data_IF_616781004080
#
_entry.id   IF_616781004080
#
_cell.length_a   1.000
_cell.length_b   1.000
_cell.length_c   1.000
_cell.angle_alpha   90.00
_cell.angle_beta   90.00
_cell.angle_gamma   90.00
#
_symmetry.space_group_name_H-M   'P 1'
#
loop_
_entity.id
_entity.type
_entity.pdbx_description
1 polymer ?
#
# COMPACT_ATOMS: atom_id res chain seq x y z
N UNK A 1 4.00 -13.71 -59.87
CA UNK A 1 4.88 -14.27 -59.69
C UNK A 1 4.35 -13.26 -58.02
N UNK A 2 3.87 -14.18 -57.10
CA UNK A 2 3.47 -13.89 -56.18
C UNK A 2 4.72 -13.64 -54.78
N UNK A 3 4.95 -12.59 -54.41
CA UNK A 3 5.92 -12.08 -53.37
C UNK A 3 5.33 -12.30 -52.04
N UNK A 4 5.42 -13.21 -51.13
CA UNK A 4 4.83 -14.01 -50.15
C UNK A 4 5.77 -12.78 -48.78
N UNK A 5 5.33 -11.30 -48.63
CA UNK A 5 5.35 -10.29 -46.77
C UNK A 5 5.39 -11.65 -45.77
N UNK A 6 6.26 -11.78 -45.27
CA UNK A 6 6.38 -12.72 -44.32
C UNK A 6 6.19 -11.01 -42.67
N UNK A 7 5.72 -10.81 -42.32
CA UNK A 7 5.57 -10.17 -41.25
C UNK A 7 5.94 -10.61 -40.10
N UNK A 8 7.03 -10.39 -39.25
CA UNK A 8 7.61 -10.46 -38.60
C UNK A 8 6.70 -9.74 -37.18
N UNK A 9 5.34 -10.43 -36.54
CA UNK A 9 5.11 -9.84 -35.10
C UNK A 9 6.37 -9.79 -34.42
N UNK A 10 7.21 -8.65 -33.77
CA UNK A 10 8.13 -8.83 -32.82
C UNK A 10 7.01 -8.68 -31.16
N UNK A 11 6.71 -9.43 -30.61
CA UNK A 11 6.42 -9.29 -29.45
C UNK A 11 7.24 -8.82 -28.31
N UNK A 12 6.91 -7.60 -27.90
CA UNK A 12 7.42 -6.68 -26.93
C UNK A 12 6.88 -6.90 -25.77
N UNK A 13 8.20 -7.47 -25.32
CA UNK A 13 7.68 -7.74 -23.83
C UNK A 13 8.08 -7.02 -22.28
N UNK A 14 7.38 -5.89 -22.05
CA UNK A 14 7.51 -5.18 -21.32
C UNK A 14 8.18 -5.60 -20.05
N UNK A 15 9.05 -4.80 -19.23
CA UNK A 15 9.73 -5.41 -17.74
C UNK A 15 9.00 -4.97 -17.38
N UNK A 16 8.13 -6.37 -15.96
CA UNK A 16 7.53 -5.87 -15.35
C UNK A 16 8.83 -5.53 -13.94
N UNK A 17 8.58 -4.28 -12.99
CA UNK A 17 9.15 -4.01 -12.27
C UNK A 17 8.76 -4.82 -11.01
N UNK A 18 10.31 -5.31 -10.44
CA UNK A 18 10.45 -5.90 -9.72
C UNK A 18 10.15 -5.20 -8.28
N UNK A 19 8.82 -5.28 -7.12
CA UNK A 19 8.96 -4.31 -6.02
C UNK A 19 10.25 -4.64 -5.24
N UNK A 20 10.87 -4.14 -4.96
CA UNK A 20 12.18 -3.75 -4.08
C UNK A 20 11.72 -3.33 -2.42
N UNK A 21 11.66 -4.60 -1.88
CA UNK A 21 11.20 -4.34 -0.12
C UNK A 21 10.49 -5.04 0.45
N UNK A 22 10.30 -5.19 1.80
CA UNK A 22 10.14 -6.00 2.42
C UNK A 22 8.50 -6.18 2.80
N UNK A 23 7.88 -6.95 2.12
CA UNK A 23 6.43 -6.89 2.60
C UNK A 23 5.83 -7.21 4.08
N UNK A 24 5.11 -6.54 4.88
CA UNK A 24 4.74 -6.33 5.85
C UNK A 24 3.44 -6.59 6.50
N UNK A 25 2.62 -6.68 5.62
CA UNK A 25 1.14 -7.46 5.48
C UNK A 25 0.33 -6.74 4.70
N UNK A 26 -1.08 -6.34 5.14
CA UNK A 26 -2.21 -5.78 4.18
C UNK A 26 -2.44 -4.69 5.10
N UNK A 27 -3.13 -3.87 4.93
CA UNK A 27 -3.83 -2.62 5.49
C UNK A 27 -5.11 -2.55 5.24
N UNK A 28 -5.89 -3.92 6.02
CA UNK A 28 -7.39 -4.30 5.84
C UNK A 28 -7.86 -4.04 7.08
N UNK A 29 -9.07 -3.85 7.08
CA UNK A 29 -10.07 -3.94 8.59
C UNK A 29 -10.12 -5.51 9.08
N UNK A 30 -10.15 -6.31 8.39
CA UNK A 30 -10.26 -8.09 8.43
C UNK A 30 -9.53 -8.23 9.76
N UNK A 31 -9.94 -8.77 10.66
CA UNK A 31 -9.32 -9.22 12.11
C UNK A 31 -8.94 -10.56 12.01
N UNK A 32 -9.37 -11.23 10.93
CA UNK A 32 -9.26 -12.95 11.14
C UNK A 32 -7.83 -13.53 9.82
N UNK A 33 -8.03 -12.19 8.99
CA UNK A 33 -6.81 -12.88 7.92
C UNK A 33 -5.34 -12.71 8.62
N UNK A 34 -4.54 -13.36 8.51
CA UNK A 34 -3.26 -13.44 8.86
C UNK A 34 -2.12 -12.41 8.47
N UNK A 35 -2.71 -11.51 7.08
CA UNK A 35 -1.46 -10.52 6.72
C UNK A 35 -2.36 -9.36 7.04
N UNK A 36 -3.35 -9.30 7.71
CA UNK A 36 -3.58 -8.01 8.40
C UNK A 36 -3.61 -7.14 9.34
N UNK A 37 -3.30 -5.83 9.07
CA UNK A 37 -2.57 -4.92 10.32
C UNK A 37 -4.03 -5.00 11.35
N UNK A 38 -5.25 -5.45 10.94
CA UNK A 38 -6.18 -5.50 11.52
C UNK A 38 -6.32 -6.54 12.65
N UNK A 39 -5.13 -7.82 12.14
CA UNK A 39 -5.76 -8.91 13.40
C UNK A 39 -4.19 -8.79 14.43
N UNK A 40 -4.26 -8.69 15.29
CA UNK A 40 -3.18 -8.46 16.32
C UNK A 40 -2.63 -10.18 16.48
N UNK A 41 -2.98 -11.25 16.16
CA UNK A 41 -2.23 -12.41 16.27
C UNK A 41 -1.47 -12.70 15.04
N UNK A 42 -1.54 -11.65 13.81
CA UNK A 42 -0.71 -11.73 12.47
C UNK A 42 -0.21 -10.11 12.18
N UNK A 43 -0.12 -10.15 10.87
CA UNK A 43 0.32 -8.83 10.86
C UNK A 43 0.12 -7.45 11.85
N UNK A 44 -0.78 -7.35 11.76
CA UNK A 44 -0.88 -6.38 13.28
C UNK A 44 -0.45 -6.46 14.68
N UNK A 45 0.29 -7.78 14.99
CA UNK A 45 0.96 -7.81 16.08
C UNK A 45 1.62 -7.11 16.68
N UNK A 46 1.87 -6.43 17.46
CA UNK A 46 2.21 -5.10 18.44
C UNK A 46 3.48 -5.70 18.88
N UNK A 47 4.13 -6.78 19.04
CA UNK A 47 4.98 -7.90 18.98
C UNK A 47 5.64 -7.78 17.82
N UNK A 48 5.51 -8.14 16.68
CA UNK A 48 6.32 -8.62 15.71
C UNK A 48 7.40 -7.29 15.41
N UNK A 49 8.18 -7.10 14.86
CA UNK A 49 9.16 -6.65 14.35
C UNK A 49 9.21 -5.39 13.59
N UNK A 50 8.50 -5.64 12.30
CA UNK A 50 8.11 -5.87 11.39
C UNK A 50 6.27 -4.88 11.03
N UNK A 51 5.90 -5.36 12.13
CA UNK A 51 4.64 -4.28 12.11
C UNK A 51 4.82 -2.90 11.91
N UNK A 52 3.72 -2.47 11.28
CA UNK A 52 3.32 -0.96 11.57
C UNK A 52 2.27 -0.59 13.29
N UNK A 53 1.89 -1.69 13.44
CA UNK A 53 1.92 -1.32 14.81
C UNK A 53 2.66 -1.56 15.84
N UNK A 54 4.07 -2.40 16.01
CA UNK A 54 4.54 -1.85 16.90
C UNK A 54 5.15 -1.03 17.03
N UNK A 55 5.01 -0.32 18.44
CA UNK A 55 5.33 1.33 18.60
C UNK A 55 6.85 1.52 18.84
N UNK A 56 7.59 0.19 18.80
CA UNK A 56 9.26 -0.29 19.27
C UNK A 56 9.83 -0.59 17.90
N UNK A 57 9.22 -1.03 16.80
CA UNK A 57 9.38 -1.45 15.69
C UNK A 57 10.02 -0.48 14.18
N UNK A 58 10.39 -0.68 13.36
CA UNK A 58 11.15 0.08 12.68
C UNK A 58 9.85 0.70 11.95
N UNK A 59 9.01 0.32 11.26
CA UNK A 59 7.69 0.80 10.65
C UNK A 59 6.78 1.23 11.64
N UNK A 60 6.25 0.91 12.57
CA UNK A 60 5.12 1.47 13.80
C UNK A 60 5.60 2.24 14.87
N UNK A 61 7.14 3.01 14.79
CA UNK A 61 7.50 3.46 15.90
C UNK A 61 7.51 4.86 15.55
N UNK A 62 6.92 5.87 16.67
CA UNK A 62 7.09 7.64 16.39
C UNK A 62 8.27 8.36 16.33
N UNK A 63 9.21 7.38 16.44
CA UNK A 63 10.66 8.11 16.05
C UNK A 63 11.95 7.69 15.21
N UNK A 64 10.90 6.47 14.01
CA UNK A 64 11.42 5.88 12.74
C UNK A 64 11.51 6.97 11.96
N UNK A 65 12.25 7.20 11.16
CA UNK A 65 11.63 7.95 9.53
C UNK A 65 11.13 7.08 8.56
N UNK A 66 10.91 5.36 8.82
CA UNK A 66 10.66 4.32 7.76
C UNK A 66 8.86 4.13 8.52
N UNK A 67 8.92 4.48 9.80
CA UNK A 67 7.38 4.91 10.14
C UNK A 67 6.19 5.02 9.52
N UNK A 68 5.26 4.76 9.78
CA UNK A 68 3.69 5.06 9.12
C UNK A 68 2.94 6.12 10.80
N UNK A 69 3.57 5.72 11.59
CA UNK A 69 3.10 7.20 12.92
C UNK A 69 4.25 7.75 12.83
N UNK A 70 5.26 8.15 12.56
CA UNK A 70 5.94 9.23 12.43
C UNK A 70 5.55 10.56 11.77
N UNK A 71 5.05 11.32 12.31
CA UNK A 71 4.70 12.60 11.34
C UNK A 71 5.87 13.34 10.76
N UNK A 72 7.03 13.20 10.89
CA UNK A 72 8.13 13.28 10.09
C UNK A 72 8.81 12.51 9.40
N UNK A 73 8.54 11.43 9.46
CA UNK A 73 8.97 10.19 8.63
C UNK A 73 9.05 10.84 7.06
N UNK A 74 9.69 10.34 6.13
CA UNK A 74 10.41 10.16 5.03
C UNK A 74 10.62 9.25 3.90
N UNK A 75 10.07 8.47 4.80
CA UNK A 75 11.10 6.90 4.34
C UNK A 75 9.25 5.52 4.56
N UNK A 76 8.21 6.57 5.03
CA UNK A 76 7.16 5.38 5.39
C UNK A 76 6.73 4.54 4.71
N UNK A 77 6.11 3.64 4.69
CA UNK A 77 5.95 2.09 3.88
C UNK A 77 5.06 2.81 2.56
N UNK A 78 4.94 2.12 1.80
CA UNK A 78 4.01 2.78 0.32
C UNK A 78 3.14 1.00 0.37
N UNK A 79 1.67 1.59 0.59
CA UNK A 79 1.06 0.76 -0.15
C UNK A 79 0.58 0.77 -1.91
N UNK A 80 0.17 -0.82 -2.18
CA UNK A 80 -0.13 -1.27 -3.42
C UNK A 80 -1.61 -1.92 -3.64
N UNK A 81 -2.57 -2.03 -4.61
CA UNK A 81 -3.56 -2.49 -4.39
C UNK A 81 -2.79 -4.11 -5.27
N UNK A 82 -3.98 -4.98 -5.64
CA UNK A 82 -3.49 -6.51 -6.10
C UNK A 82 -3.53 -6.57 -7.41
N UNK A 83 -3.45 -5.31 -8.10
CA UNK A 83 -3.14 -4.80 -9.40
C UNK A 83 -1.57 -4.09 -9.79
N UNK A 84 -1.34 -4.02 -8.53
CA UNK A 84 0.22 -3.11 -8.12
C UNK A 84 0.23 -1.96 -8.47
N UNK A 85 -1.10 -1.62 -8.46
CA UNK A 85 -1.56 0.22 -8.76
C UNK A 85 -0.77 1.18 -7.44
N UNK A 86 0.16 1.92 -7.47
CA UNK A 86 0.89 2.69 -6.25
C UNK A 86 -0.92 3.80 -5.37
N UNK A 87 -0.74 3.45 -4.29
CA UNK A 87 -1.99 3.86 -2.95
C UNK A 87 -0.89 5.00 -2.31
N UNK A 88 -0.12 5.48 -2.58
CA UNK A 88 0.45 6.07 -1.59
C UNK A 88 1.32 5.41 -0.37
N UNK A 89 1.83 6.39 0.06
CA UNK A 89 2.32 6.50 1.87
C UNK A 89 1.33 6.21 3.11
N UNK A 90 1.64 5.14 3.19
CA UNK A 90 1.01 4.81 4.61
C UNK A 90 2.01 5.77 5.29
N UNK A 91 1.57 6.59 6.18
CA UNK A 91 1.84 8.00 7.00
C UNK A 91 1.47 8.76 7.50
N UNK A 92 2.11 9.43 8.89
CA UNK A 92 0.95 10.12 9.60
C UNK A 92 1.22 11.65 9.08
N UNK A 93 2.61 12.04 8.39
CA UNK A 93 3.34 12.95 7.82
C UNK A 93 1.99 13.80 6.92
N UNK A 94 1.25 14.92 7.51
CA UNK A 94 0.22 15.70 6.95
C UNK A 94 0.88 16.19 5.88
N UNK A 95 2.51 16.74 5.56
CA UNK A 95 2.58 17.47 4.40
C UNK A 95 3.70 16.71 3.40
N UNK A 96 4.10 15.73 4.04
CA UNK A 96 4.24 14.42 2.26
C UNK A 96 3.19 14.67 1.44
N UNK A 97 3.69 14.50 -0.20
CA UNK A 97 2.35 14.80 -1.09
C UNK A 97 1.67 13.28 -1.57
N UNK A 98 2.74 12.52 -1.21
CA UNK A 98 2.28 10.97 -1.40
C UNK A 98 1.74 10.37 0.17
N UNK A 99 1.82 10.88 1.05
CA UNK A 99 1.18 10.68 2.23
C UNK A 99 -0.32 10.78 2.29
N UNK A 100 -1.27 9.39 2.79
CA UNK A 100 -2.54 8.93 2.95
C UNK A 100 -3.59 10.27 3.98
N UNK A 101 -1.95 10.51 4.97
CA UNK A 101 -2.63 11.16 5.85
C UNK A 101 -2.51 12.73 5.42
N UNK A 102 -1.82 13.48 4.04
CA UNK A 102 -2.47 14.77 3.35
C UNK A 102 -3.68 14.68 3.03
N UNK A 103 -4.59 15.70 3.42
CA UNK A 103 -6.05 15.88 3.12
C UNK A 103 -5.62 16.54 1.41
N UNK A 104 -5.05 17.29 1.37
CA UNK A 104 -4.94 17.80 0.24
C UNK A 104 -3.87 17.27 -0.89
N UNK A 105 -3.47 16.01 -0.28
CA UNK A 105 -2.62 15.35 -1.59
C UNK A 105 -3.69 14.16 -2.13
N UNK A 106 -3.32 13.40 -3.45
CA UNK A 106 -3.69 12.88 -4.24
C UNK A 106 -3.81 11.10 -3.72
N UNK A 107 -3.16 11.12 -1.83
CA UNK A 107 -3.66 9.65 -2.18
C UNK A 107 -4.47 9.41 -0.33
N UNK A 108 -4.13 10.99 0.11
CA UNK A 108 -5.06 11.28 1.58
C UNK A 108 -6.38 12.13 1.28
N UNK A 109 -6.51 13.10 0.33
CA UNK A 109 -7.71 13.42 -0.04
C UNK A 109 -9.35 13.01 -0.43
N UNK A 110 -9.75 13.20 0.47
CA UNK A 110 -11.56 12.50 0.16
C UNK A 110 -11.73 12.59 -0.95
N UNK A 111 -11.63 13.12 -1.77
CA UNK A 111 -12.13 13.64 -3.13
C UNK A 111 -11.17 12.95 -4.52
N UNK A 112 -10.08 12.46 -4.20
CA UNK A 112 -8.98 11.95 -5.00
C UNK A 112 -9.98 10.53 -5.31
N UNK A 113 -10.02 9.88 -6.19
CA UNK A 113 -10.30 8.79 -6.66
C UNK A 113 -9.06 7.37 -6.63
N UNK A 114 -7.86 8.09 -6.01
CA UNK A 114 -6.90 7.04 -5.90
C UNK A 114 -6.56 6.99 -4.39
N UNK A 115 -7.40 8.05 -3.51
CA UNK A 115 -7.28 8.17 -2.11
C UNK A 115 -7.70 6.67 -1.14
N UNK A 116 -7.46 6.33 -0.09
CA UNK A 116 -7.71 5.64 0.72
C UNK A 116 -9.07 5.99 1.50
N UNK A 117 -9.35 6.85 1.64
CA UNK A 117 -10.02 7.96 2.22
C UNK A 117 -11.59 8.42 1.62
N UNK A 118 -10.84 8.18 0.25
CA UNK A 118 -12.13 8.62 -0.88
C UNK A 118 -13.48 6.74 -0.73
N UNK A 119 -14.74 6.90 -0.09
CA UNK A 119 -15.50 5.71 -0.06
C UNK A 119 -15.90 5.46 -1.74
N UNK A 120 -15.71 6.63 -2.78
CA UNK A 120 -16.28 6.45 -4.01
C UNK A 120 -15.01 5.84 -4.60
N UNK A 121 -14.08 6.28 -4.23
CA UNK A 121 -12.50 5.70 -5.15
C UNK A 121 -11.75 4.35 -4.60
N UNK A 122 -10.19 4.42 -4.26
CA UNK A 122 -9.94 3.08 -3.55
C UNK A 122 -9.89 2.22 -1.90
N UNK A 123 -10.71 4.36 -1.04
CA UNK A 123 -11.56 3.53 -0.03
C UNK A 123 -13.15 2.92 0.24
N UNK A 124 -13.45 2.31 -1.36
CA UNK A 124 -14.71 1.85 -1.31
C UNK A 124 -15.10 0.66 -0.18
N UNK A 125 -16.08 0.70 0.26
CA UNK A 125 -15.86 -0.28 1.24
C UNK A 125 -16.42 -1.92 1.08
N UNK A 126 -17.23 -1.86 -0.39
CA UNK A 126 -17.38 -2.78 -1.08
C UNK A 126 -16.14 -3.58 -1.97
N UNK A 127 -14.99 -2.95 -2.16
CA UNK A 127 -13.81 -3.74 -2.99
C UNK A 127 -12.93 -4.51 -2.45
N UNK A 128 -12.76 -5.46 -3.13
CA UNK A 128 -11.61 -6.56 -2.07
C UNK A 128 -10.54 -6.04 -1.55
N UNK A 129 -9.86 -4.70 -2.49
CA UNK A 129 -8.38 -4.40 -2.04
C UNK A 129 -8.78 -2.90 -1.13
N UNK A 130 -9.94 -2.76 -0.46
CA UNK A 130 -10.26 -1.51 0.06
C UNK A 130 -9.52 -1.89 1.71
N UNK A 131 -8.78 -0.98 2.45
CA UNK A 131 -8.77 -0.92 3.35
C UNK A 131 -9.62 -1.43 4.42
N UNK A 132 -10.83 -0.74 4.40
CA UNK A 132 -12.12 -0.49 5.15
C UNK A 132 -13.24 -1.52 5.24
N UNK A 133 -12.81 -2.62 3.51
CA UNK A 133 -13.67 -3.62 3.35
C UNK A 133 -13.38 -5.00 4.76
N UNK A 134 -14.65 -4.98 6.15
CA UNK A 134 -13.93 -6.06 6.75
C UNK A 134 -13.99 -7.81 6.19
N UNK A 135 -13.96 -7.89 5.00
CA UNK A 135 -14.03 -9.46 4.13
C UNK A 135 -13.04 -8.86 3.27
N UNK A 136 -12.02 -7.79 2.97
CA UNK A 136 -11.45 -7.67 1.93
C UNK A 136 -9.88 -8.25 2.42
N UNK A 137 -8.94 -8.16 1.15
CA UNK A 137 -8.10 -8.50 1.93
C UNK A 137 -6.89 -7.07 1.76
N UNK A 138 -7.09 -6.20 1.79
CA UNK A 138 -6.75 -4.71 2.06
C UNK A 138 -5.50 -4.43 1.00
N UNK A 139 -4.59 -3.51 1.53
CA UNK A 139 -3.60 -2.96 0.43
C UNK A 139 -2.60 -3.65 1.22
N UNK A 140 -1.79 -4.01 -0.18
CA UNK A 140 -0.29 -4.51 0.10
C UNK A 140 0.69 -3.30 0.84
N UNK A 141 1.25 -3.58 2.17
CA UNK A 141 2.29 -2.78 2.76
C UNK A 141 4.17 -2.97 2.16
N UNK A 142 4.24 -2.38 1.46
CA UNK A 142 6.19 -2.26 1.08
C UNK A 142 6.81 -1.28 1.70
N UNK A 143 7.63 -2.11 3.27
CA UNK A 143 8.74 -1.17 3.38
C UNK A 143 9.85 -1.31 2.55
N UNK A 144 10.63 -0.34 2.64
CA UNK A 144 12.22 -0.08 2.25
C UNK A 144 13.09 -1.01 3.28
N UNK A 145 14.25 -1.68 2.38
CA UNK A 145 14.89 -2.30 3.70
C UNK A 145 16.30 -1.35 4.24
#
# INVERSE_FOLDING_TARGET
MPRIALSLLAALALPVAAQTGSHLGNLSANPYAPDSTANPYGAGSRYDANSINNPYGRYGSPYSNQSANNPYATQAPKLYDSQGNYRGRLSSNPHDPESVSNPYGRYGSQYSPDSINNPYGAGNPYAPDSPTNPFGSGLRIIGDD
#
